data_IF_823460400228
#
_entry.id   IF_823460400228
#
_cell.length_a   1.000
_cell.length_b   1.000
_cell.length_c   1.000
_cell.angle_alpha   90.00
_cell.angle_beta   90.00
_cell.angle_gamma   90.00
#
_symmetry.space_group_name_H-M   'P 1'
#
loop_
_entity.id
_entity.type
_entity.pdbx_description
1 polymer ?
#
# COMPACT_ATOMS: atom_id res chain seq x y z
N UNK A 1 -18.24 -3.23 -60.51
CA UNK A 1 -17.05 -2.15 -61.58
C UNK A 1 -16.19 -1.95 -60.21
N UNK A 2 -15.33 -2.97 -59.68
CA UNK A 2 -14.21 -3.19 -60.59
C UNK A 2 -12.83 -2.11 -60.16
N UNK A 3 -12.08 -2.72 -59.08
CA UNK A 3 -10.64 -2.25 -58.73
C UNK A 3 -10.08 -1.54 -58.31
N UNK A 4 -8.96 -1.49 -57.27
CA UNK A 4 -7.74 -2.22 -57.07
C UNK A 4 -7.52 -1.70 -55.41
N UNK A 5 -6.78 -2.70 -54.64
CA UNK A 5 -5.73 -3.40 -54.41
C UNK A 5 -4.45 -2.53 -55.01
N UNK A 6 -4.05 -2.00 -53.60
CA UNK A 6 -1.97 -2.00 -53.30
C UNK A 6 -1.48 -2.43 -52.10
N UNK A 7 -0.58 -3.40 -52.32
CA UNK A 7 0.00 -4.36 -51.56
C UNK A 7 1.33 -3.96 -51.35
N UNK A 8 2.12 -3.65 -50.78
CA UNK A 8 4.03 -3.47 -50.74
C UNK A 8 4.10 -4.66 -49.60
N UNK A 9 4.48 -5.66 -49.81
CA UNK A 9 5.63 -6.86 -49.35
C UNK A 9 6.75 -6.05 -49.57
N UNK A 10 8.34 -6.12 -48.18
CA UNK A 10 9.12 -6.05 -48.60
C UNK A 10 10.06 -7.48 -47.73
N UNK A 11 9.99 -8.17 -48.69
CA UNK A 11 10.76 -9.45 -47.72
C UNK A 11 12.27 -9.19 -48.06
N UNK A 12 12.95 -9.20 -46.55
CA UNK A 12 14.07 -9.31 -47.06
C UNK A 12 14.69 -10.81 -45.60
N UNK A 13 14.80 -11.85 -46.47
CA UNK A 13 15.66 -12.67 -45.92
C UNK A 13 17.23 -12.64 -45.84
N UNK A 14 17.56 -12.92 -44.11
CA UNK A 14 18.98 -13.24 -43.75
C UNK A 14 18.66 -14.27 -43.12
N UNK A 15 19.95 -15.48 -43.31
CA UNK A 15 19.74 -17.11 -43.25
C UNK A 15 20.74 -16.98 -41.74
N UNK A 16 19.86 -17.84 -40.85
CA UNK A 16 20.52 -18.58 -39.91
C UNK A 16 22.11 -18.21 -39.69
N UNK A 17 22.97 -17.97 -38.50
CA UNK A 17 23.47 -18.71 -37.81
C UNK A 17 23.26 -18.79 -36.41
N UNK A 18 23.54 -20.41 -36.42
CA UNK A 18 23.58 -21.44 -35.40
C UNK A 18 24.65 -21.04 -34.61
N UNK A 19 24.29 -20.20 -33.45
CA UNK A 19 25.37 -20.69 -31.85
C UNK A 19 24.36 -21.21 -30.72
N UNK A 20 25.42 -22.00 -30.66
CA UNK A 20 25.12 -23.36 -29.52
C UNK A 20 24.74 -22.30 -28.50
N UNK A 21 24.14 -23.27 -27.60
CA UNK A 21 23.65 -23.01 -26.35
C UNK A 21 24.92 -23.14 -25.44
N UNK A 22 25.29 -22.08 -24.43
CA UNK A 22 25.99 -22.75 -23.23
C UNK A 22 24.94 -22.09 -22.26
N UNK A 23 24.50 -22.94 -21.66
CA UNK A 23 23.31 -22.87 -20.68
C UNK A 23 24.95 -22.51 -19.31
N UNK A 24 24.78 -21.29 -19.11
CA UNK A 24 25.49 -20.75 -18.00
C UNK A 24 24.38 -20.77 -16.83
N UNK A 25 24.63 -22.40 -16.03
CA UNK A 25 25.05 -22.36 -14.83
C UNK A 25 24.01 -21.75 -13.71
N UNK A 26 23.29 -22.61 -13.03
CA UNK A 26 22.29 -22.16 -12.38
C UNK A 26 23.16 -21.71 -10.65
N UNK A 27 22.69 -20.02 -10.91
CA UNK A 27 23.97 -19.26 -10.16
C UNK A 27 22.79 -19.44 -9.01
N UNK A 28 22.84 -20.20 -7.96
CA UNK A 28 21.81 -19.82 -6.79
C UNK A 28 22.23 -18.66 -6.39
N UNK A 29 21.15 -17.63 -5.91
CA UNK A 29 21.55 -16.18 -5.86
C UNK A 29 22.47 -16.34 -4.16
N UNK A 30 22.84 -15.44 -4.52
CA UNK A 30 24.34 -15.09 -4.00
C UNK A 30 23.82 -14.97 -2.40
N UNK A 31 24.48 -15.10 -1.83
CA UNK A 31 24.29 -15.10 0.16
C UNK A 31 24.00 -13.77 0.01
N UNK A 32 24.94 -12.87 -0.79
CA UNK A 32 24.66 -11.68 -0.53
C UNK A 32 23.30 -10.80 -1.14
N UNK A 33 23.14 -11.27 -1.84
CA UNK A 33 21.63 -10.88 -2.37
C UNK A 33 20.16 -10.95 -1.68
N UNK A 34 20.80 -12.24 -0.65
CA UNK A 34 19.63 -12.91 0.60
C UNK A 34 20.20 -12.07 1.87
N UNK A 35 21.44 -11.86 2.13
CA UNK A 35 21.69 -10.88 3.04
C UNK A 35 20.79 -9.63 2.86
N UNK A 36 21.24 -8.95 1.75
CA UNK A 36 20.77 -7.47 1.46
C UNK A 36 19.09 -7.68 1.21
N UNK A 37 18.91 -8.43 1.09
CA UNK A 37 16.81 -8.56 1.29
C UNK A 37 16.65 -9.11 2.56
N UNK A 38 17.12 -9.25 3.55
CA UNK A 38 16.92 -9.42 5.10
C UNK A 38 17.81 -8.67 5.27
N UNK A 39 17.95 -7.51 5.28
CA UNK A 39 18.81 -6.51 5.84
C UNK A 39 17.63 -5.34 5.53
N UNK A 40 17.01 -4.82 4.26
CA UNK A 40 15.91 -4.39 3.84
C UNK A 40 14.95 -4.42 4.50
N UNK A 41 14.49 -5.65 4.56
CA UNK A 41 13.32 -6.16 5.16
C UNK A 41 13.14 -5.85 6.57
N UNK A 42 14.47 -5.54 7.00
CA UNK A 42 14.23 -5.36 8.75
C UNK A 42 14.64 -3.46 8.93
N UNK A 43 14.17 -3.06 7.67
CA UNK A 43 14.70 -1.00 7.47
C UNK A 43 13.38 -1.10 6.74
N UNK A 44 12.42 -1.74 6.24
CA UNK A 44 11.47 -1.15 5.64
C UNK A 44 9.91 -1.07 6.95
N UNK A 45 9.48 -0.47 7.23
CA UNK A 45 8.53 -0.44 7.66
C UNK A 45 7.43 -1.63 7.08
N UNK A 46 6.56 -2.22 7.75
CA UNK A 46 5.68 -3.50 7.20
C UNK A 46 4.40 -3.16 5.72
N UNK A 47 4.18 -1.86 5.70
CA UNK A 47 3.63 -0.79 4.83
C UNK A 47 4.34 -0.72 3.38
N UNK A 48 5.83 -0.71 3.28
CA UNK A 48 7.03 0.01 2.38
C UNK A 48 7.18 -1.82 1.87
N UNK A 49 7.43 -2.12 2.25
CA UNK A 49 7.77 -3.94 1.99
C UNK A 49 6.77 -4.46 0.99
N UNK A 50 5.75 -4.03 1.53
CA UNK A 50 4.18 -4.88 0.85
C UNK A 50 3.53 -3.68 0.03
N UNK A 51 4.29 -2.47 -0.46
CA UNK A 51 3.99 -1.71 -1.61
C UNK A 51 5.14 -2.32 -2.65
N UNK A 52 6.33 -2.74 -2.40
CA UNK A 52 7.29 -3.19 -3.14
C UNK A 52 6.09 -4.04 -3.77
N UNK A 53 6.42 -5.71 -2.54
CA UNK A 53 5.67 -6.77 -3.06
C UNK A 53 4.03 -6.71 -4.52
N UNK A 54 3.55 -5.50 -3.76
CA UNK A 54 1.91 -5.49 -5.11
C UNK A 54 2.72 -5.14 -5.75
N UNK A 55 3.71 -3.81 -6.09
CA UNK A 55 4.14 -3.44 -7.21
C UNK A 55 4.99 -4.20 -8.36
N UNK A 56 5.29 -5.69 -7.54
CA UNK A 56 6.12 -6.52 -8.00
C UNK A 56 7.00 -5.54 -8.60
N UNK A 57 7.86 -4.73 -8.15
CA UNK A 57 9.34 -4.34 -8.17
C UNK A 57 10.46 -5.10 -7.54
N UNK A 58 11.86 -4.75 -8.91
CA UNK A 58 12.56 -5.77 -9.01
C UNK A 58 14.01 -5.02 -9.32
N UNK A 59 14.81 -5.52 -8.58
CA UNK A 59 16.58 -5.18 -8.74
C UNK A 59 16.48 -3.63 -8.60
N UNK A 60 17.03 -3.38 -9.63
CA UNK A 60 17.04 -1.25 -9.86
C UNK A 60 15.85 -0.44 -9.17
N UNK A 61 14.67 -0.89 -9.76
CA UNK A 61 13.05 0.10 -9.23
C UNK A 61 13.22 -0.47 -7.45
N UNK A 62 14.07 -1.70 -7.10
CA UNK A 62 13.50 -2.05 -5.74
C UNK A 62 14.53 -1.66 -5.33
N UNK A 63 16.13 -0.79 -6.03
CA UNK A 63 16.91 -0.21 -5.04
C UNK A 63 16.10 1.35 -4.95
N UNK A 64 15.91 1.69 -5.90
CA UNK A 64 15.43 3.51 -6.05
C UNK A 64 14.18 3.70 -5.72
N UNK A 65 13.09 2.94 -5.25
CA UNK A 65 12.36 2.87 -4.16
C UNK A 65 13.11 2.97 -3.26
N UNK A 66 13.76 2.32 -2.03
CA UNK A 66 14.48 1.98 -1.00
C UNK A 66 15.38 3.35 -0.55
N UNK A 67 15.59 3.85 -1.87
CA UNK A 67 16.73 5.28 -1.95
C UNK A 67 15.84 6.09 -1.82
N UNK A 68 14.89 6.29 -1.97
CA UNK A 68 13.67 7.25 -1.89
C UNK A 68 13.13 7.73 -0.74
N UNK A 69 13.14 6.43 -0.06
CA UNK A 69 11.92 5.58 1.64
C UNK A 69 13.38 6.42 2.52
N UNK A 70 14.48 6.00 2.06
CA UNK A 70 15.49 6.60 2.98
C UNK A 70 16.16 8.02 3.15
N UNK A 71 15.92 8.48 1.90
CA UNK A 71 15.82 10.01 1.88
C UNK A 71 15.12 10.85 2.49
N UNK A 72 13.53 10.22 2.55
CA UNK A 72 12.91 11.11 3.09
C UNK A 72 12.67 10.51 4.74
N UNK A 73 12.99 9.60 5.15
CA UNK A 73 13.43 8.77 6.50
C UNK A 73 14.24 9.92 7.14
N UNK A 74 15.09 10.26 6.40
CA UNK A 74 16.33 11.26 6.81
C UNK A 74 15.86 12.83 6.90
N UNK A 75 14.74 13.17 5.95
CA UNK A 75 14.53 14.39 6.08
C UNK A 75 13.49 14.52 7.30
N UNK A 76 12.40 13.18 7.60
CA UNK A 76 11.55 13.25 8.52
C UNK A 76 11.84 13.64 9.99
N UNK A 77 13.38 13.05 10.24
CA UNK A 77 14.25 12.79 11.33
C UNK A 77 14.51 13.89 11.48
N UNK A 78 15.40 14.69 10.64
CA UNK A 78 15.88 15.93 10.95
C UNK A 78 14.64 16.66 11.30
N UNK A 79 13.73 16.98 10.62
CA UNK A 79 12.46 17.27 11.03
C UNK A 79 11.85 17.21 12.10
N UNK A 80 11.76 16.16 12.80
CA UNK A 80 11.73 15.97 14.29
C UNK A 80 12.36 16.39 15.22
N UNK A 81 14.01 16.75 14.71
CA UNK A 81 14.69 17.15 15.53
C UNK A 81 14.87 18.96 15.62
N UNK A 82 14.22 19.71 15.02
CA UNK A 82 13.60 20.50 14.82
C UNK A 82 13.14 21.29 15.86
N UNK A 83 12.83 23.01 15.73
CA UNK A 83 12.11 23.47 16.85
C UNK A 83 10.72 23.32 16.77
N UNK A 84 10.34 23.27 15.34
CA UNK A 84 8.75 22.56 14.92
C UNK A 84 8.04 21.19 15.56
N UNK A 85 9.22 20.44 15.30
CA UNK A 85 9.20 19.06 15.69
C UNK A 85 9.25 18.60 17.41
N UNK A 86 10.09 19.58 18.25
CA UNK A 86 9.72 19.69 19.39
C UNK A 86 8.75 20.03 20.04
N UNK A 87 8.11 21.28 19.49
CA UNK A 87 7.11 22.03 19.77
C UNK A 87 5.97 21.28 19.55
N UNK A 88 5.78 20.77 18.57
CA UNK A 88 4.53 19.34 18.17
C UNK A 88 4.63 18.73 19.16
N UNK A 89 5.52 18.15 20.01
CA UNK A 89 5.60 16.90 20.71
C UNK A 89 5.14 17.54 21.89
N UNK A 90 5.56 18.50 22.85
CA UNK A 90 4.58 19.21 23.71
C UNK A 90 3.50 19.66 23.71
N UNK A 91 3.16 20.31 22.00
CA UNK A 91 1.89 20.58 21.94
C UNK A 91 0.83 19.51 22.17
N UNK A 92 0.92 17.86 21.73
CA UNK A 92 0.78 16.66 22.13
C UNK A 92 0.58 15.96 23.75
N UNK A 93 1.65 16.67 24.14
CA UNK A 93 1.39 16.61 26.14
C UNK A 93 0.55 17.41 26.17
N UNK A 94 0.27 18.84 25.82
CA UNK A 94 -0.70 19.68 26.38
C UNK A 94 -2.19 19.38 25.83
N UNK A 95 -2.50 18.38 24.62
CA UNK A 95 -3.80 18.22 24.50
C UNK A 95 -3.92 17.12 24.88
N UNK A 96 -3.04 15.85 25.59
CA UNK A 96 -3.81 15.07 26.47
C UNK A 96 -3.90 15.55 27.75
N UNK A 97 -3.12 16.17 28.11
CA UNK A 97 -3.48 17.14 29.41
C UNK A 97 -4.47 17.21 29.65
N UNK A 98 -5.17 18.55 28.58
CA UNK A 98 -6.16 19.17 28.48
C UNK A 98 -7.25 18.05 27.96
N UNK A 99 -7.19 17.34 27.23
CA UNK A 99 -8.65 16.24 27.19
C UNK A 99 -8.83 15.29 28.21
N UNK A 100 -7.69 14.73 29.15
CA UNK A 100 -7.78 14.38 30.93
C UNK A 100 -8.73 14.82 31.18
N UNK A 101 -8.28 16.24 31.53
CA UNK A 101 -9.16 17.50 31.90
C UNK A 101 -10.81 17.79 31.64
N UNK A 102 -11.32 17.11 30.74
CA UNK A 102 -12.22 18.00 29.85
C UNK A 102 -12.05 19.22 29.46
N UNK A 103 -10.70 19.72 29.52
CA UNK A 103 -11.17 21.38 28.84
C UNK A 103 -11.40 21.62 27.62
N UNK A 104 -12.11 21.41 27.03
CA UNK A 104 -13.01 21.66 25.72
C UNK A 104 -12.32 22.78 24.92
N UNK A 105 -12.56 23.99 25.56
CA UNK A 105 -11.49 24.74 24.79
C UNK A 105 -10.32 25.08 24.16
N UNK A 106 -9.26 24.48 25.82
CA UNK A 106 -8.03 24.09 25.48
C UNK A 106 -7.72 23.61 24.39
N UNK A 107 -8.26 22.32 24.25
CA UNK A 107 -8.24 20.96 23.12
C UNK A 107 -8.31 21.46 21.94
N UNK A 108 -9.37 22.40 22.14
CA UNK A 108 -9.79 23.25 20.50
C UNK A 108 -8.63 24.01 20.03
N UNK A 109 -8.06 24.87 20.57
CA UNK A 109 -7.48 26.07 20.57
C UNK A 109 -5.52 24.62 20.32
N UNK A 110 -5.18 24.20 21.02
CA UNK A 110 -4.37 23.01 20.64
C UNK A 110 -4.36 22.30 19.41
N UNK A 111 -5.44 21.95 19.65
CA UNK A 111 -5.74 21.18 18.02
C UNK A 111 -5.18 22.30 16.52
N UNK A 112 -5.82 23.51 16.87
CA UNK A 112 -5.41 24.07 15.83
C UNK A 112 -3.92 24.92 15.25
N UNK A 113 -3.68 25.01 16.93
CA UNK A 113 -1.75 25.16 16.54
C UNK A 113 -1.34 23.96 15.91
N UNK A 114 -1.61 22.48 16.65
CA UNK A 114 -1.19 21.25 15.77
C UNK A 114 -1.40 21.18 14.48
N UNK A 115 -2.20 21.55 13.59
CA UNK A 115 -2.94 21.31 12.61
C UNK A 115 -1.64 21.28 11.85
N UNK A 116 -0.96 22.59 11.44
CA UNK A 116 -0.06 22.90 10.77
C UNK A 116 1.27 22.23 10.89
N UNK A 117 1.36 21.89 12.01
CA UNK A 117 2.59 21.40 12.27
C UNK A 117 2.63 19.60 11.56
N UNK A 118 1.29 18.89 12.20
CA UNK A 118 1.00 17.71 10.79
C UNK A 118 0.80 18.09 9.56
N UNK A 119 0.75 18.79 9.25
CA UNK A 119 0.37 19.32 7.64
C UNK A 119 2.29 19.23 7.12
N UNK A 120 2.75 19.94 7.99
CA UNK A 120 4.23 20.07 7.61
C UNK A 120 5.01 18.43 7.56
N UNK A 121 4.75 17.88 8.59
CA UNK A 121 5.13 16.17 8.81
C UNK A 121 4.50 15.59 7.39
N UNK A 122 3.26 15.92 7.58
CA UNK A 122 2.94 14.81 6.89
C UNK A 122 3.14 15.16 4.94
N UNK A 123 3.94 16.15 4.79
CA UNK A 123 4.43 16.63 3.20
C UNK A 123 5.57 15.64 3.44
N UNK A 124 6.35 15.58 4.66
CA UNK A 124 8.19 14.81 4.53
C UNK A 124 7.42 13.45 4.79
N UNK A 125 6.06 12.69 4.84
CA UNK A 125 6.21 11.34 4.46
C UNK A 125 6.11 11.02 3.05
N UNK A 126 7.37 10.10 2.89
CA UNK A 126 7.62 9.29 1.53
C UNK A 126 6.55 8.70 0.94
N UNK A 127 5.81 8.11 1.82
CA UNK A 127 4.50 7.17 1.01
C UNK A 127 3.68 7.53 -0.13
N UNK A 128 3.55 8.79 -0.54
CA UNK A 128 3.25 9.29 -1.31
C UNK A 128 3.96 9.57 -2.61
N UNK A 129 5.15 10.17 -2.12
CA UNK A 129 6.16 10.50 -3.46
C UNK A 129 6.38 9.02 -3.90
N UNK A 130 6.39 7.75 -2.94
CA UNK A 130 7.04 6.75 -3.44
C UNK A 130 5.70 5.57 -4.27
N UNK A 131 4.50 6.17 -4.00
CA UNK A 131 4.06 5.75 -4.79
C UNK A 131 3.49 6.47 -5.81
N UNK A 132 3.83 7.72 -6.10
CA UNK A 132 4.08 8.63 -7.02
C UNK A 132 4.70 8.09 -8.16
N UNK A 133 6.01 7.32 -7.44
CA UNK A 133 7.29 7.36 -8.77
C UNK A 133 6.42 5.86 -9.32
N UNK A 134 6.04 5.24 -8.94
CA UNK A 134 5.12 3.56 -9.99
C UNK A 134 4.51 4.29 -11.14
N UNK A 135 4.76 3.18 -11.89
CA UNK A 135 4.33 3.33 -13.08
C UNK A 135 2.93 2.79 -12.87
N UNK A 136 1.74 3.57 -13.89
CA UNK A 136 0.46 3.05 -13.78
C UNK A 136 0.00 1.58 -13.57
N UNK A 137 0.49 0.66 -14.08
CA UNK A 137 0.13 -0.09 -13.81
C UNK A 137 0.44 -1.23 -12.64
N UNK A 138 1.68 -0.62 -11.71
CA UNK A 138 1.74 -0.47 -10.42
C UNK A 138 1.00 -0.26 -9.52
N UNK A 139 0.84 1.21 -9.66
CA UNK A 139 -0.28 1.76 -8.97
C UNK A 139 -1.47 0.66 -9.52
N UNK A 140 -1.96 0.77 -9.97
CA UNK A 140 -2.88 -0.42 -9.76
C UNK A 140 -2.91 -1.85 -9.41
N UNK A 141 -2.21 -2.40 -9.56
CA UNK A 141 -1.46 -3.70 -8.74
C UNK A 141 -1.79 -3.46 -7.02
N UNK A 142 -0.86 -2.11 -6.80
CA UNK A 142 -0.84 -1.93 -4.97
C UNK A 142 -2.27 -1.22 -4.41
N UNK A 143 -3.10 -0.51 -5.60
CA UNK A 143 -4.33 -0.58 -5.34
C UNK A 143 -5.82 -1.23 -4.93
N UNK A 144 -5.54 -2.34 -6.06
CA UNK A 144 -6.23 -4.11 -6.28
C UNK A 144 -6.08 -4.20 -4.78
N UNK A 145 -4.64 -4.49 -4.82
CA UNK A 145 -3.86 -5.70 -3.43
C UNK A 145 -4.59 -4.94 -2.64
N UNK A 146 -4.42 -3.37 -2.13
CA UNK A 146 -4.80 -2.84 -1.14
C UNK A 146 -6.02 -2.89 -0.65
N UNK A 147 -7.39 -2.90 -1.38
CA UNK A 147 -8.48 -3.02 -1.29
C UNK A 147 -9.07 -4.67 -0.96
N UNK A 148 -8.45 -5.60 -2.46
CA UNK A 148 -8.50 -7.15 -1.32
C UNK A 148 -7.91 -7.54 -0.07
N UNK A 149 -6.70 -6.83 -0.10
CA UNK A 149 -6.35 -7.43 1.54
C UNK A 149 -7.55 -6.73 2.62
N UNK A 150 -7.56 -5.38 2.42
CA UNK A 150 -8.75 -4.79 3.70
C UNK A 150 -10.09 -5.55 3.96
N UNK A 151 -11.17 -5.94 3.05
CA UNK A 151 -12.29 -6.94 2.38
C UNK A 151 -12.11 -8.10 2.90
N UNK A 152 -10.58 -9.26 2.43
CA UNK A 152 -10.12 -10.28 2.84
C UNK A 152 -9.90 -10.23 4.45
N UNK A 153 -9.11 -9.23 4.95
CA UNK A 153 -8.90 -9.07 6.42
C UNK A 153 -10.39 -8.49 7.41
N UNK A 154 -11.25 -7.99 6.86
CA UNK A 154 -12.59 -8.44 7.47
C UNK A 154 -13.61 -9.48 7.61
N UNK A 155 -12.87 -10.22 6.74
CA UNK A 155 -13.84 -11.58 6.53
C UNK A 155 -12.84 -12.75 6.74
N UNK A 156 -11.93 -12.70 7.50
CA UNK A 156 -10.47 -13.37 7.67
C UNK A 156 -11.54 -15.13 8.69
N UNK A 157 -11.85 -14.56 9.95
CA UNK A 157 -12.29 -15.19 10.83
C UNK A 157 -13.49 -16.07 10.13
N UNK A 158 -13.70 -15.66 8.92
CA UNK A 158 -14.93 -16.76 8.43
C UNK A 158 -14.20 -17.94 8.34
N UNK A 159 -13.21 -17.74 7.80
CA UNK A 159 -12.25 -19.07 6.90
C UNK A 159 -12.39 -19.30 5.79
N UNK A 160 -12.12 -18.07 4.57
CA UNK A 160 -12.84 -18.31 3.03
C UNK A 160 -11.86 -19.26 2.57
N UNK A 161 -12.42 -19.77 1.27
CA UNK A 161 -11.66 -20.35 0.08
C UNK A 161 -11.32 -20.28 -0.16
N UNK A 162 -10.10 -20.71 -1.10
CA UNK A 162 -9.53 -19.90 -2.68
C UNK A 162 -10.16 -19.27 -3.55
N UNK A 163 -11.73 -20.31 -3.51
CA UNK A 163 -12.58 -19.96 -4.89
C UNK A 163 -13.70 -18.44 -4.29
N UNK A 164 -13.64 -18.53 -2.61
CA UNK A 164 -14.39 -17.36 -2.11
C UNK A 164 -13.79 -16.06 -2.44
N UNK A 165 -11.98 -16.32 -2.36
CA UNK A 165 -10.86 -15.73 -2.29
C UNK A 165 -11.39 -14.43 -3.97
N UNK A 166 -11.22 -15.71 -4.98
CA UNK A 166 -11.08 -15.14 -6.35
C UNK A 166 -12.60 -14.45 -6.74
N UNK A 167 -13.45 -14.64 -6.20
CA UNK A 167 -14.73 -13.95 -5.87
C UNK A 167 -14.74 -12.88 -5.21
N UNK A 168 -13.89 -12.58 -4.61
CA UNK A 168 -13.66 -11.05 -3.08
C UNK A 168 -13.09 -10.34 -4.38
N UNK A 169 -11.91 -11.18 -5.42
CA UNK A 169 -11.18 -10.14 -5.85
C UNK A 169 -11.62 -9.98 -7.17
N UNK A 170 -12.54 -10.48 -7.90
CA UNK A 170 -13.60 -10.02 -9.05
C UNK A 170 -14.31 -9.08 -8.36
N UNK A 171 -14.67 -8.74 -7.04
CA UNK A 171 -15.79 -7.60 -6.79
C UNK A 171 -14.64 -6.46 -6.18
N UNK A 172 -13.09 -6.65 -5.84
CA UNK A 172 -12.69 -5.30 -5.77
C UNK A 172 -11.81 -4.82 -7.00
N UNK A 173 -10.98 -5.67 -7.53
CA UNK A 173 -10.21 -4.73 -9.01
C UNK A 173 -11.01 -3.67 -9.69
N UNK A 174 -12.36 -3.95 -10.68
CA UNK A 174 -12.72 -3.28 -10.70
C UNK A 174 -13.25 -1.38 -10.03
N UNK A 175 -13.56 -2.12 -8.56
CA UNK A 175 -13.30 -0.48 -8.00
C UNK A 175 -11.90 -0.35 -7.69
N UNK A 176 -11.22 -0.98 -7.43
CA UNK A 176 -9.61 0.09 -7.24
C UNK A 176 -9.77 0.67 -8.55
N UNK A 177 -10.37 0.22 -9.31
CA UNK A 177 -9.38 0.81 -10.84
C UNK A 177 -10.38 1.63 -11.35
N UNK A 178 -11.77 2.04 -10.65
CA UNK A 178 -12.70 2.95 -10.33
C UNK A 178 -11.72 4.32 -9.66
N UNK A 179 -11.20 3.81 -8.63
CA UNK A 179 -10.54 4.64 -7.36
C UNK A 179 -9.39 5.62 -7.94
N UNK A 180 -8.73 4.82 -8.96
CA UNK A 180 -7.52 5.54 -9.60
C UNK A 180 -7.95 6.65 -10.80
N UNK A 181 -8.58 6.20 -10.75
CA UNK A 181 -9.30 7.74 -11.96
C UNK A 181 -9.51 9.09 -11.37
N UNK A 182 -10.28 8.64 -10.35
CA UNK A 182 -10.97 9.81 -9.09
C UNK A 182 -10.09 10.43 -8.11
N UNK A 183 -9.07 9.53 -7.41
CA UNK A 183 -7.80 9.74 -6.34
C UNK A 183 -6.74 9.58 -6.93
N UNK A 184 -5.74 10.33 -7.53
CA UNK A 184 -4.28 10.48 -7.65
C UNK A 184 -3.68 9.62 -6.12
N UNK A 185 -2.75 9.07 -6.13
CA UNK A 185 -2.08 8.00 -4.73
C UNK A 185 -1.10 9.07 -4.38
N UNK A 186 -1.05 10.44 -5.18
CA UNK A 186 -0.29 11.49 -3.98
C UNK A 186 -0.82 12.11 -3.27
N UNK A 187 -1.65 12.19 -3.43
CA UNK A 187 -3.41 12.89 -2.79
C UNK A 187 -3.84 12.30 -1.66
N UNK A 188 -3.86 10.83 -1.72
CA UNK A 188 -4.24 9.58 -1.06
C UNK A 188 -3.63 8.73 -0.53
N UNK A 189 -2.07 9.02 -0.19
CA UNK A 189 -0.97 7.96 -0.02
C UNK A 189 -1.52 7.16 0.78
N UNK A 190 -2.34 7.38 1.98
CA UNK A 190 -3.47 6.07 2.79
C UNK A 190 -4.44 5.48 1.95
N UNK A 191 -4.85 5.64 1.17
CA UNK A 191 -5.95 5.05 0.28
C UNK A 191 -7.41 5.63 0.99
N UNK A 192 -7.16 6.33 1.82
CA UNK A 192 -8.55 6.32 3.00
C UNK A 192 -9.98 6.69 2.12
N UNK A 193 -9.91 7.23 0.88
CA UNK A 193 -11.23 7.27 -0.10
C UNK A 193 -11.46 5.77 -0.36
N UNK A 194 -11.13 4.85 -0.38
CA UNK A 194 -11.67 3.04 -0.28
C UNK A 194 -12.36 2.95 0.57
N UNK A 195 -12.31 3.47 1.90
CA UNK A 195 -12.65 3.11 2.82
C UNK A 195 -14.29 2.73 2.63
N UNK A 196 -14.98 4.11 1.80
CA UNK A 196 -16.43 3.60 1.41
C UNK A 196 -16.58 2.08 0.52
N UNK A 197 -15.73 2.18 -0.22
CA UNK A 197 -15.70 0.76 -1.49
C UNK A 197 -15.79 -0.53 -0.53
N UNK A 198 -14.73 -0.59 0.49
CA UNK A 198 -14.31 -1.81 1.61
C UNK A 198 -15.54 -1.94 2.09
N UNK A 199 -16.28 -1.09 2.56
CA UNK A 199 -17.82 -1.02 3.38
C UNK A 199 -18.33 -2.22 2.73
N UNK A 200 -19.01 -0.86 1.04
CA UNK A 200 -19.81 -1.40 0.56
C UNK A 200 -19.32 -3.57 -0.03
N UNK A 201 -18.24 -3.39 -0.38
CA UNK A 201 -18.25 -4.74 -0.78
C UNK A 201 -17.51 -5.79 0.04
N UNK A 202 -17.51 -5.85 1.36
CA UNK A 202 -17.78 -6.00 2.47
C UNK A 202 -19.13 -6.92 3.07
N UNK A 203 -20.25 -5.81 3.04
CA UNK A 203 -21.68 -6.04 2.84
C UNK A 203 -21.62 -6.74 1.86
N UNK A 204 -21.59 -6.78 0.80
CA UNK A 204 -21.99 -7.64 -0.22
C UNK A 204 -21.02 -8.89 -0.29
N UNK A 205 -19.95 -9.25 0.11
CA UNK A 205 -19.14 -10.64 0.19
C UNK A 205 -19.76 -11.52 1.27
N UNK A 206 -20.54 -10.82 2.95
CA UNK A 206 -20.68 -11.38 3.69
C UNK A 206 -22.58 -12.02 3.21
N UNK A 207 -23.19 -10.92 2.14
CA UNK A 207 -24.40 -11.51 1.72
C UNK A 207 -24.42 -12.17 0.81
N UNK A 208 -23.74 -12.31 -0.69
CA UNK A 208 -23.97 -13.24 -1.61
C UNK A 208 -22.32 -14.35 -1.87
N UNK A 209 -21.36 -14.11 -0.99
CA UNK A 209 -20.22 -15.51 -1.11
C UNK A 209 -20.64 -16.01 0.27
N UNK A 210 -20.07 -15.96 1.49
CA UNK A 210 -20.06 -16.15 2.58
C UNK A 210 -21.28 -16.97 2.92
N UNK A 211 -21.22 -18.64 3.38
CA UNK A 211 -22.46 -19.52 3.88
C UNK A 211 -22.89 -18.59 4.97
N UNK A 212 -23.66 -19.49 5.24
CA UNK A 212 -24.78 -18.98 6.49
C UNK A 212 -23.82 -19.47 7.97
N UNK A 213 -22.99 -20.82 7.94
CA UNK A 213 -21.89 -20.94 8.96
C UNK A 213 -20.97 -19.90 8.85
N UNK A 214 -20.22 -19.14 7.68
CA UNK A 214 -19.10 -18.30 7.87
C UNK A 214 -20.04 -16.99 8.37
N UNK A 215 -21.07 -16.49 8.08
CA UNK A 215 -21.43 -15.48 8.86
C UNK A 215 -21.91 -15.39 9.91
N UNK A 216 -22.09 -16.82 10.45
CA UNK A 216 -22.43 -16.48 12.12
C UNK A 216 -21.00 -17.05 12.98
N UNK A 217 -20.31 -17.35 12.27
CA UNK A 217 -18.88 -17.36 12.80
C UNK A 217 -18.13 -15.75 12.83
N UNK A 218 -18.52 -15.14 11.65
CA UNK A 218 -17.89 -13.68 12.26
C UNK A 218 -18.98 -12.54 13.10
N UNK A 219 -20.24 -13.10 13.79
CA UNK A 219 -21.31 -12.55 14.20
C UNK A 219 -20.24 -12.93 15.58
N UNK A 220 -20.25 -13.95 15.88
CA UNK A 220 -19.88 -14.30 17.30
C UNK A 220 -18.09 -14.51 17.23
N UNK A 221 -17.17 -13.46 16.27
CA UNK A 221 -16.50 -12.76 16.58
C UNK A 221 -16.00 -12.39 17.94
N UNK A 222 -15.31 -12.75 19.18
CA UNK A 222 -15.16 -11.32 20.24
C UNK A 222 -13.83 -10.13 19.69
N UNK A 223 -14.28 -9.20 19.59
CA UNK A 223 -13.08 -7.94 19.18
C UNK A 223 -11.91 -8.73 20.24
N UNK A 224 -10.99 -7.95 18.93
CA UNK A 224 -9.70 -8.56 19.43
C UNK A 224 -9.57 -7.97 21.21
N UNK A 225 -9.09 -8.83 22.09
CA UNK A 225 -8.86 -8.50 22.99
C UNK A 225 -7.72 -6.78 23.26
N UNK A 226 -8.11 -5.98 23.50
CA UNK A 226 -7.53 -5.08 23.98
C UNK A 226 -6.18 -5.08 24.77
N UNK A 227 -5.15 -5.19 24.41
CA UNK A 227 -4.34 -5.89 25.40
C UNK A 227 -3.99 -4.66 26.50
N UNK A 228 -4.18 -4.91 27.51
CA UNK A 228 -4.04 -3.88 28.44
C UNK A 228 -2.81 -3.27 28.49
N UNK A 229 -3.14 -1.70 28.56
CA UNK A 229 -2.38 -0.56 28.34
C UNK A 229 -1.03 -0.95 29.27
N UNK A 230 0.42 -1.54 29.19
CA UNK A 230 1.34 -1.49 30.14
C UNK A 230 1.50 -0.12 30.60
N UNK A 231 0.71 0.31 31.81
CA UNK A 231 1.03 0.95 33.09
C UNK A 231 1.81 0.54 34.23
N UNK A 232 3.23 0.83 33.79
CA UNK A 232 4.06 1.00 34.73
C UNK A 232 4.74 2.59 34.52
#
# INVERSE_FOLDING_TARGET
MTFAKWTWLIAAAVSVGRVSATFAEDAAPSVAAKEVAADIEAEMTSSYAQIATDAGLKDAELAAFKSQINEGNKKLEAWKDSENGKKLVDLRKQLAAASKANDAEKVKALRDEIAPLNKEMAALRTRGVVLASLTPVQQTAVVRAGLYRRVSNSVEDAGITPEQAAQIKALTDPKADEYLKAHPLDKDPGMMSLIGAQSAITKKVKAEILTAEQQEKLKSAKPPATKPAKGE
#
